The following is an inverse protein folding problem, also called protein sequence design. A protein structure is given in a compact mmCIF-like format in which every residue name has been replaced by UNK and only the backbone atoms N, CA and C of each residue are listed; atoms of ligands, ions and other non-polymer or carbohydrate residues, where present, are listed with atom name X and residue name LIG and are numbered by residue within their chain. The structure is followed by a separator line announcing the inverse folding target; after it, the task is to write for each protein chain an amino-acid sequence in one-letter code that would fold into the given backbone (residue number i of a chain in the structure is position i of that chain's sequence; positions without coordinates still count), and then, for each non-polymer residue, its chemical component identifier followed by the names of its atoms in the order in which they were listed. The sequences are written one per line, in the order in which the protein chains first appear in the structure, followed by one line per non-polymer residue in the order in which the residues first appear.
data_IF_480564007649
#
_entry.id   IF_480564007649
#
_cell.length_a   1.000
_cell.length_b   1.000
_cell.length_c   1.000
_cell.angle_alpha   90.00
_cell.angle_beta   90.00
_cell.angle_gamma   90.00
#
_symmetry.space_group_name_H-M   'P 1'
#
loop_
_entity.id
_entity.type
_entity.pdbx_description
1 polymer ?
#
# COMPACT_ATOMS: atom_id res chain seq x y z
N UNK A 1 10.15 -18.22 24.12
CA UNK A 1 10.75 -16.89 24.66
C UNK A 1 10.43 -15.70 24.12
N UNK A 2 10.71 -15.43 23.17
CA UNK A 2 10.28 -13.87 22.28
C UNK A 2 8.98 -13.58 22.76
N UNK A 3 8.58 -14.19 22.33
CA UNK A 3 6.44 -14.12 22.83
C UNK A 3 6.50 -13.36 24.07
N UNK A 4 6.59 -14.41 24.54
CA UNK A 4 6.11 -14.10 26.41
C UNK A 4 6.72 -13.14 26.81
N UNK A 5 7.72 -12.41 26.40
CA UNK A 5 8.73 -11.61 26.69
C UNK A 5 8.15 -10.10 25.95
N UNK A 6 7.61 -10.24 24.65
CA UNK A 6 6.92 -9.18 23.91
C UNK A 6 5.43 -9.05 24.69
N UNK A 7 4.70 -9.75 25.27
CA UNK A 7 3.55 -9.41 26.00
C UNK A 7 3.11 -8.95 27.16
N UNK A 8 5.36 -8.58 27.73
CA UNK A 8 5.15 -7.04 29.18
C UNK A 8 4.90 -6.46 29.12
N UNK A 9 4.38 -5.43 30.02
CA UNK A 9 3.84 -4.27 29.86
C UNK A 9 5.01 -3.14 29.70
N UNK A 10 6.07 -3.50 29.78
CA UNK A 10 7.51 -2.85 29.28
C UNK A 10 7.98 -2.45 27.77
N UNK A 11 8.03 -3.99 27.54
CA UNK A 11 7.74 -4.14 26.03
C UNK A 11 7.08 -3.82 25.26
N UNK A 12 6.13 -3.96 25.55
CA UNK A 12 4.71 -2.99 24.39
C UNK A 12 4.44 -1.92 24.44
N UNK A 13 4.77 -1.22 25.62
CA UNK A 13 4.64 -0.31 25.42
C UNK A 13 5.80 0.92 25.03
N UNK A 14 6.63 0.14 25.25
CA UNK A 14 8.08 0.71 24.27
C UNK A 14 7.74 1.52 23.32
N UNK A 15 8.68 2.62 22.36
CA UNK A 15 8.32 2.97 21.44
C UNK A 15 9.35 2.25 20.72
N UNK A 16 9.63 2.31 19.57
CA UNK A 16 10.49 2.08 18.74
C UNK A 16 11.43 2.57 18.49
N UNK A 17 12.75 2.82 18.61
CA UNK A 17 13.82 3.55 18.41
C UNK A 17 13.09 4.87 16.87
N UNK A 18 12.78 3.97 15.94
CA UNK A 18 12.41 4.78 14.33
C UNK A 18 11.76 5.46 14.77
N UNK A 19 10.52 5.38 15.47
CA UNK A 19 9.27 5.94 15.61
C UNK A 19 9.71 7.12 16.64
N UNK A 20 10.88 7.23 17.63
CA UNK A 20 11.32 8.30 18.13
C UNK A 20 12.26 9.58 17.36
N UNK A 21 13.41 8.58 16.87
CA UNK A 21 13.50 9.77 15.80
C UNK A 21 13.02 10.57 14.80
N UNK A 22 11.89 9.59 13.94
CA UNK A 22 10.92 10.31 12.99
C UNK A 22 10.13 11.19 14.00
N UNK A 23 9.45 11.42 15.23
CA UNK A 23 8.85 12.35 16.07
C UNK A 23 10.01 13.63 16.47
N UNK A 24 11.07 13.19 16.73
CA UNK A 24 11.65 14.22 17.09
C UNK A 24 12.23 14.66 16.27
N UNK A 25 12.76 14.74 15.04
CA UNK A 25 12.10 15.42 13.68
C UNK A 25 11.34 15.98 13.38
N UNK A 26 9.98 16.24 13.81
CA UNK A 26 9.09 16.69 13.57
C UNK A 26 7.78 15.92 12.79
N UNK A 27 8.39 14.76 12.56
CA UNK A 27 7.33 14.03 11.56
C UNK A 27 6.63 13.44 12.17
N UNK A 28 5.18 12.70 11.37
CA UNK A 28 4.63 11.47 12.15
C UNK A 28 4.89 10.13 10.87
N UNK A 29 5.13 9.10 11.80
CA UNK A 29 5.25 7.67 12.14
C UNK A 29 3.96 6.82 12.05
N UNK A 30 4.13 6.79 10.80
CA UNK A 30 2.57 5.99 10.69
C UNK A 30 3.62 4.37 10.31
N UNK A 31 2.56 3.64 10.88
CA UNK A 31 3.29 1.95 10.50
C UNK A 31 1.89 1.18 9.63
N UNK A 32 2.13 0.75 8.74
CA UNK A 32 1.18 -0.14 7.73
C UNK A 32 0.59 -1.04 8.36
N UNK A 33 -0.25 -1.43 8.24
CA UNK A 33 -0.81 -3.45 8.66
C UNK A 33 0.07 -4.01 7.90
N UNK A 34 0.36 -5.44 8.57
CA UNK A 34 1.52 -6.39 7.93
C UNK A 34 0.59 -7.10 6.94
N UNK A 35 1.10 -7.88 5.86
CA UNK A 35 0.53 -8.41 4.83
C UNK A 35 -0.50 -7.56 4.06
N UNK A 36 -0.52 -6.03 4.19
CA UNK A 36 -1.52 -5.03 3.57
C UNK A 36 -0.87 -4.47 2.51
N UNK A 37 -0.30 -4.61 1.24
CA UNK A 37 0.97 -3.84 0.20
C UNK A 37 -0.07 -2.77 -0.58
N UNK A 38 -1.38 -2.98 -0.53
CA UNK A 38 -2.08 -2.52 -1.26
C UNK A 38 -2.99 -0.81 -0.16
N UNK A 39 -1.77 -0.81 0.91
CA UNK A 39 -1.81 0.47 1.46
C UNK A 39 -0.75 1.42 1.42
N UNK A 40 0.03 0.65 0.63
CA UNK A 40 1.41 1.39 1.06
C UNK A 40 1.47 1.91 -0.84
N UNK A 41 1.36 3.66 -1.00
CA UNK A 41 1.08 4.10 -2.18
C UNK A 41 2.20 4.11 -3.06
N UNK A 42 3.87 3.31 -2.43
CA UNK A 42 4.74 3.83 -3.15
C UNK A 42 5.01 2.20 -3.40
N UNK A 43 4.00 0.86 -3.61
CA UNK A 43 4.29 -0.28 -4.26
C UNK A 43 3.55 0.21 -5.57
N UNK A 44 3.14 1.35 -5.99
CA UNK A 44 2.11 1.69 -7.31
C UNK A 44 3.82 2.58 -8.34
N UNK A 45 4.18 3.30 -7.18
CA UNK A 45 5.27 3.87 -8.09
C UNK A 45 6.10 3.08 -8.33
N UNK A 46 6.56 1.77 -7.78
CA UNK A 46 7.61 0.64 -8.24
C UNK A 46 6.59 0.02 -9.40
N UNK A 47 6.15 -0.53 -9.29
CA UNK A 47 5.04 -1.00 -10.17
C UNK A 47 5.41 -0.09 -11.42
N UNK A 48 4.82 0.99 -11.48
CA UNK A 48 5.09 2.25 -12.97
C UNK A 48 6.32 2.11 -13.02
N UNK A 49 7.31 2.49 -12.40
CA UNK A 49 9.08 1.89 -12.85
C UNK A 49 8.98 1.37 -13.44
N UNK A 50 9.17 -0.24 -12.54
CA UNK A 50 9.36 -1.81 -13.69
C UNK A 50 8.93 -1.54 -14.73
N UNK A 51 7.50 -0.93 -14.90
CA UNK A 51 6.67 -1.49 -16.16
C UNK A 51 7.76 -0.19 -17.45
N UNK A 52 8.19 0.86 -16.85
CA UNK A 52 8.79 1.41 -17.82
C UNK A 52 10.56 1.08 -17.48
N UNK A 53 10.87 0.88 -16.74
CA UNK A 53 11.74 0.68 -16.74
C UNK A 53 12.44 -1.46 -17.97
N UNK A 54 11.33 -2.42 -17.47
CA UNK A 54 11.56 -3.63 -18.30
C UNK A 54 10.88 -3.13 -19.92
N UNK A 55 10.58 -2.59 -20.21
CA UNK A 55 10.53 -1.61 -21.90
C UNK A 55 11.73 -1.31 -22.72
N UNK A 56 12.27 -0.46 -21.76
CA UNK A 56 13.56 -0.14 -22.29
C UNK A 56 14.86 0.00 -21.56
N UNK A 57 15.06 -1.71 -20.43
CA UNK A 57 16.20 -2.18 -20.02
C UNK A 57 16.77 -3.08 -20.83
N UNK A 58 18.05 -3.02 -21.72
CA UNK A 58 19.15 -3.81 -21.95
C UNK A 58 19.82 -4.90 -21.38
N UNK A 59 19.49 -5.12 -19.81
CA UNK A 59 19.99 -5.96 -18.97
C UNK A 59 21.34 -5.47 -18.51
N UNK A 60 21.53 -4.58 -18.87
CA UNK A 60 23.30 -3.72 -17.99
C UNK A 60 22.89 -3.33 -16.75
N UNK A 61 23.87 -3.09 -16.21
CA UNK A 61 24.12 -1.83 -14.76
C UNK A 61 24.36 -0.64 -15.45
N UNK A 62 25.06 -0.15 -16.29
CA UNK A 62 25.39 1.11 -16.73
C UNK A 62 24.02 2.25 -17.46
N UNK A 63 23.16 1.06 -18.26
CA UNK A 63 21.91 1.52 -18.66
C UNK A 63 20.85 1.67 -17.66
N UNK A 64 21.05 0.57 -16.66
CA UNK A 64 19.91 0.41 -15.46
C UNK A 64 19.70 2.13 -14.21
N UNK A 65 21.90 2.25 -14.57
CA UNK A 65 21.60 3.41 -13.51
C UNK A 65 21.22 4.86 -14.62
N UNK A 66 21.26 4.90 -15.52
CA UNK A 66 20.39 5.97 -16.22
C UNK A 66 19.15 5.76 -16.15
N UNK A 67 18.64 4.83 -16.76
CA UNK A 67 16.92 4.71 -16.65
C UNK A 67 16.13 4.25 -15.27
N UNK A 68 16.60 4.23 -13.96
CA UNK A 68 15.76 4.26 -12.86
C UNK A 68 15.41 5.55 -12.55
N UNK A 69 16.55 7.07 -12.43
CA UNK A 69 16.08 8.46 -12.05
C UNK A 69 14.46 8.58 -13.29
N UNK A 70 15.15 8.40 -14.98
CA UNK A 70 14.12 8.87 -15.59
C UNK A 70 12.89 8.33 -15.50
N UNK A 71 12.99 6.79 -15.12
CA UNK A 71 11.61 6.36 -14.65
C UNK A 71 11.19 6.61 -13.36
N UNK A 72 11.29 7.12 -12.50
CA UNK A 72 10.99 7.74 -11.56
C UNK A 72 10.42 9.25 -11.70
N UNK A 73 11.06 10.05 -12.33
CA UNK A 73 10.69 11.16 -13.45
C UNK A 73 9.28 11.16 -14.18
N UNK A 74 9.51 10.02 -14.24
CA UNK A 74 7.65 9.74 -15.44
C UNK A 74 6.92 9.28 -14.51
N UNK A 75 6.65 9.75 -12.89
CA UNK A 75 5.82 9.20 -12.14
C UNK A 75 5.54 10.82 -11.75
N UNK A 76 4.32 11.52 -12.52
CA UNK A 76 4.30 12.87 -12.23
C UNK A 76 3.18 12.58 -11.06
N UNK A 77 2.90 14.15 -10.71
CA UNK A 77 2.09 14.43 -8.90
C UNK A 77 0.44 13.53 -9.66
N UNK A 78 0.27 13.45 -10.65
CA UNK A 78 -1.33 13.43 -10.59
C UNK A 78 -1.37 12.10 -10.44
N UNK A 79 0.00 10.96 -11.01
CA UNK A 79 -0.13 9.16 -10.28
C UNK A 79 -0.29 9.77 -9.08
N UNK A 80 0.40 9.96 -8.23
CA UNK A 80 0.83 10.26 -7.35
C UNK A 80 -0.79 10.24 -6.27
N UNK A 81 -1.61 11.40 -6.67
CA UNK A 81 -2.83 11.17 -6.27
C UNK A 81 -3.90 10.23 -6.30
N UNK A 82 -3.41 9.37 -7.69
CA UNK A 82 -4.06 8.31 -8.11
C UNK A 82 -3.53 7.22 -6.99
N UNK A 83 -2.58 6.81 -7.02
CA UNK A 83 -2.06 5.86 -6.00
C UNK A 83 -2.81 6.21 -4.31
N UNK A 84 -2.51 7.50 -3.92
CA UNK A 84 -3.19 8.14 -2.54
C UNK A 84 -4.90 7.50 -2.56
N UNK A 85 -5.70 7.94 -3.60
CA UNK A 85 -6.77 7.20 -3.62
C UNK A 85 -6.97 6.10 -4.01
N UNK A 86 -6.06 5.35 -4.47
CA UNK A 86 -6.27 3.68 -4.55
C UNK A 86 -5.95 3.53 -3.06
N UNK A 87 -4.83 3.76 -2.28
CA UNK A 87 -4.88 3.28 -0.99
C UNK A 87 -6.04 3.79 -0.22
N UNK A 88 -6.76 4.59 -0.28
CA UNK A 88 -7.70 5.13 0.58
C UNK A 88 -9.08 4.02 -0.21
N UNK A 89 -9.09 3.80 -1.41
CA UNK A 89 -10.40 2.90 -1.50
C UNK A 89 -10.16 1.50 -0.92
N UNK A 90 -8.66 1.07 -0.95
CA UNK A 90 -8.43 -0.34 0.02
C UNK A 90 -8.90 -0.11 1.56
N UNK A 91 -8.77 1.63 2.30
CA UNK A 91 -8.87 1.06 2.72
C UNK A 91 -10.71 1.27 4.04
N UNK A 92 -11.07 1.75 2.88
CA UNK A 92 -12.55 2.21 2.79
C UNK A 92 -12.95 0.45 2.56
N UNK A 93 -12.61 -0.73 1.69
CA UNK A 93 -12.97 -1.92 1.69
C UNK A 93 -12.78 -2.47 2.74
N UNK A 94 -11.49 -2.12 3.26
CA UNK A 94 -11.08 -3.08 4.69
C UNK A 94 -12.31 -2.86 6.07
N UNK A 95 -12.56 -1.72 6.21
CA UNK A 95 -12.87 -1.21 7.00
C UNK A 95 -14.27 -2.12 7.12
N UNK A 96 -15.07 -2.45 6.06
CA UNK A 96 -16.20 -3.39 5.77
C UNK A 96 -15.95 -5.20 5.96
N UNK A 97 -15.07 -5.18 6.44
CA UNK A 97 -14.50 -6.60 7.26
C UNK A 97 -14.07 -7.45 6.04
N UNK A 98 -13.75 -7.62 4.81
CA UNK A 98 -13.59 -8.38 3.23
C UNK A 98 -12.33 -8.93 3.68
N UNK A 99 -12.03 -10.05 3.41
CA UNK A 99 -11.05 -10.80 2.76
C UNK A 99 -9.74 -9.85 1.79
N UNK A 100 -8.41 -9.56 1.90
CA UNK A 100 -8.21 -9.44 0.52
C UNK A 100 -8.68 -9.65 -0.69
N UNK A 101 -8.59 -11.01 -1.08
CA UNK A 101 -9.34 -11.38 -2.68
C UNK A 101 -10.88 -10.69 -2.68
N UNK A 102 -11.64 -10.51 -1.34
CA UNK A 102 -13.01 -10.04 -1.65
C UNK A 102 -12.60 -8.30 -1.63
N UNK A 103 -11.57 -7.92 -1.25
CA UNK A 103 -11.19 -6.27 -0.78
C UNK A 103 -10.52 -6.07 -2.41
N UNK A 104 -10.39 -6.79 -2.95
CA UNK A 104 -9.26 -6.52 -4.77
C UNK A 104 -10.75 -6.67 -5.62
N UNK A 105 -11.70 -7.27 -5.42
CA UNK A 105 -12.68 -7.67 -6.68
C UNK A 105 -13.43 -6.42 -5.84
N UNK A 106 -13.91 -5.81 -4.92
CA UNK A 106 -15.02 -5.20 -4.54
C UNK A 106 -14.51 -3.87 -5.73
N UNK A 107 -13.37 -3.41 -5.22
CA UNK A 107 -12.40 -1.72 -5.62
C UNK A 107 -12.53 -1.81 -6.79
N UNK A 108 -12.41 -3.17 -7.34
CA UNK A 108 -12.43 -3.42 -9.75
C UNK A 108 -13.71 -3.07 -9.49
N UNK A 109 -14.43 -3.79 -9.41
CA UNK A 109 -15.71 -3.61 -9.51
C UNK A 109 -16.74 -2.26 -9.48
N UNK A 110 -16.45 -1.66 -8.10
CA UNK A 110 -17.14 -0.67 -8.12
C UNK A 110 -15.98 1.06 -8.41
N UNK A 111 -15.70 1.04 -9.08
CA UNK A 111 -14.66 1.94 -9.87
C UNK A 111 -15.31 3.42 -9.83
N UNK A 112 -16.15 3.56 -10.42
CA UNK A 112 -17.47 4.61 -10.63
C UNK A 112 -17.22 5.61 -9.95
N UNK A 113 -18.05 4.99 -8.33
CA UNK A 113 -18.70 5.50 -7.22
C UNK A 113 -17.93 6.01 -6.31
N UNK A 114 -16.58 6.06 -6.33
CA UNK A 114 -15.34 5.99 -5.69
C UNK A 114 -15.55 5.48 -3.72
N UNK A 115 -16.84 5.26 -4.03
CA UNK A 115 -16.78 4.56 -2.79
C UNK A 115 -17.85 3.48 -2.78
N UNK A 116 -17.92 2.36 -2.03
CA UNK A 116 -18.43 0.84 -1.72
C UNK A 116 -19.54 1.61 -1.13
N UNK A 117 -20.82 1.20 -1.52
CA UNK A 117 -21.77 1.19 -0.44
C UNK A 117 -21.87 0.52 0.48
N UNK A 118 -22.72 0.41 1.61
CA UNK A 118 -23.03 -0.41 2.57
C UNK A 118 -22.87 -2.01 2.39
N UNK A 119 -23.67 -2.19 1.49
CA UNK A 119 -24.06 -3.37 0.91
C UNK A 119 -23.25 -4.27 0.27
N UNK A 120 -22.39 -3.96 -0.26
CA UNK A 120 -21.28 -4.47 -1.20
C UNK A 120 -20.72 -5.56 -0.54
N UNK A 121 -20.56 -5.95 0.37
CA UNK A 121 -20.32 -7.35 1.23
C UNK A 121 -21.77 -8.24 1.06
N UNK A 122 -22.90 -7.71 0.84
CA UNK A 122 -23.66 -8.76 0.34
C UNK A 122 -23.62 -9.29 -1.28
N UNK A 123 -23.33 -8.37 -2.07
CA UNK A 123 -22.81 -9.24 -3.28
C UNK A 123 -22.46 -10.77 -3.18
N UNK A 124 -23.18 -11.39 -3.93
CA UNK A 124 -23.18 -12.78 -4.16
C UNK A 124 -21.67 -13.06 -4.62
N UNK A 125 -21.38 -12.23 -5.67
CA UNK A 125 -20.13 -12.32 -6.44
C UNK A 125 -18.94 -12.00 -5.38
N UNK A 126 -19.11 -11.11 -4.54
CA UNK A 126 -18.14 -10.76 -3.23
C UNK A 126 -17.84 -11.92 -2.28
N UNK A 127 -18.98 -12.13 -1.84
CA UNK A 127 -19.48 -13.73 -0.60
C UNK A 127 -18.83 -15.21 -1.67
N UNK A 128 -18.61 -15.24 -2.56
CA UNK A 128 -18.13 -16.69 -3.29
C UNK A 128 -16.45 -16.51 -3.64
N UNK A 129 -15.85 -15.45 -3.10
CA UNK A 129 -14.32 -14.72 -3.07
C UNK A 129 -13.49 -15.15 -1.95
N UNK A 130 -14.13 -15.40 -0.76
CA UNK A 130 -13.92 -15.84 0.36
C UNK A 130 -12.34 -16.13 0.65
#
# INVERSE_FOLDING_TARGET
MQHVLSLQSDFHNEKPLLQLIIKQAGHKCVFLPKFHCNLNPIEMVWSQLKQYFCKRADGTFPTAKKLVPECLDAVTTINICHYFQHCLRYMNAYRKGPNVKQAAYAVKKYTSHQCLGQNVMMDVNVINRG
#
